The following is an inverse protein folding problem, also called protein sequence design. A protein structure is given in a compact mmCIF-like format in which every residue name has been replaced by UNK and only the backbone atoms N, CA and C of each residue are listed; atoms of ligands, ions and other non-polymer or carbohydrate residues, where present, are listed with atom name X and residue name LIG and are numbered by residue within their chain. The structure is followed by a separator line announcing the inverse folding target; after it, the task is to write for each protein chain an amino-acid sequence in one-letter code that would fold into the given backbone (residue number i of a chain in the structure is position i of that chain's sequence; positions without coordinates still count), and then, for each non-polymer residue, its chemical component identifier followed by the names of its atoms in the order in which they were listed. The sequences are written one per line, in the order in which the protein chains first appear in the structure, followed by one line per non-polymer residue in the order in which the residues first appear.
data_IF_883909121491
#
_entry.id   IF_883909121491
#
_cell.length_a   1.000
_cell.length_b   1.000
_cell.length_c   1.000
_cell.angle_alpha   90.00
_cell.angle_beta   90.00
_cell.angle_gamma   90.00
#
_symmetry.space_group_name_H-M   'P 1'
#
loop_
_entity.id
_entity.type
_entity.pdbx_description
1 polymer ?
#
# COMPACT_ATOMS: atom_id res chain seq x y z
N UNK A 1 -2.73 2.45 0.36
CA UNK A 1 -4.21 2.36 0.20
C UNK A 1 -5.04 1.49 0.22
N UNK A 2 -4.56 0.57 0.07
CA UNK A 2 -5.40 -1.05 -0.33
C UNK A 2 -6.00 -1.58 1.12
N UNK A 3 -5.53 -1.22 2.01
CA UNK A 3 -5.30 -1.97 3.25
C UNK A 3 -7.13 -1.13 3.72
N UNK A 4 -7.46 0.02 2.88
CA UNK A 4 -8.66 0.54 3.72
C UNK A 4 -9.78 -0.18 2.38
N UNK A 5 -9.19 -0.78 1.72
CA UNK A 5 -10.73 -1.64 0.81
C UNK A 5 -11.18 -2.99 1.75
N UNK A 6 -11.83 -2.95 2.30
CA UNK A 6 -12.52 -3.96 3.47
C UNK A 6 -13.24 -5.06 2.54
N UNK A 7 -13.76 -5.08 1.47
CA UNK A 7 -14.38 -6.29 0.32
C UNK A 7 -13.06 -6.77 -0.51
N UNK A 8 -12.03 -6.56 -0.79
CA UNK A 8 -11.07 -6.60 -1.57
C UNK A 8 -11.79 -5.51 -3.04
N UNK A 9 -10.79 -6.04 -4.24
CA UNK A 9 -11.09 -5.19 -5.44
C UNK A 9 -10.27 -5.73 -6.79
N UNK A 10 -10.84 -6.17 -7.67
CA UNK A 10 -10.40 -6.55 -8.77
C UNK A 10 -10.23 -5.73 -10.12
N UNK A 11 -8.85 -5.64 -10.30
CA UNK A 11 -8.58 -4.37 -11.42
C UNK A 11 -8.19 -5.79 -12.74
N UNK A 12 -9.30 -5.84 -13.73
CA UNK A 12 -8.77 -6.28 -15.15
C UNK A 12 -7.69 -4.92 -16.02
N UNK A 13 -6.34 -5.63 -16.39
CA UNK A 13 -5.71 -4.93 -17.06
C UNK A 13 -6.11 -4.39 -18.81
N UNK A 14 -7.23 -5.91 -19.00
CA UNK A 14 -8.02 -6.34 -20.71
C UNK A 14 -8.93 -5.27 -20.55
N UNK A 15 -9.51 -4.64 -19.65
CA UNK A 15 -10.93 -3.88 -19.60
C UNK A 15 -10.13 -2.44 -20.02
N UNK A 16 -11.50 -2.41 -21.10
CA UNK A 16 -11.65 -0.98 -21.05
C UNK A 16 -12.11 0.40 -20.32
N UNK A 17 -12.84 0.01 -18.95
CA UNK A 17 -12.58 0.23 -17.75
C UNK A 17 -11.51 0.18 -16.92
N UNK A 18 -10.68 0.06 -17.42
CA UNK A 18 -9.59 -0.20 -16.23
C UNK A 18 -9.37 1.11 -15.95
N UNK A 19 -8.86 2.31 -16.27
CA UNK A 19 -8.57 3.46 -16.11
C UNK A 19 -9.21 4.11 -14.74
N UNK A 20 -10.62 3.63 -15.18
CA UNK A 20 -11.98 4.68 -14.30
C UNK A 20 -11.99 3.73 -13.14
N UNK A 21 -12.16 2.12 -13.53
CA UNK A 21 -11.99 1.44 -11.80
C UNK A 21 -11.06 1.58 -11.07
N UNK A 22 -9.45 1.85 -11.61
CA UNK A 22 -8.44 1.54 -10.99
C UNK A 22 -8.68 3.26 -9.85
N UNK A 23 -9.15 4.33 -10.82
CA UNK A 23 -9.26 5.69 -10.09
C UNK A 23 -10.55 5.69 -9.16
N UNK A 24 -11.61 4.71 -9.31
CA UNK A 24 -13.13 4.58 -8.67
C UNK A 24 -12.77 3.87 -7.04
N UNK A 25 -12.19 2.83 -6.99
CA UNK A 25 -11.04 1.49 -6.28
C UNK A 25 -10.14 2.53 -5.66
N UNK A 26 -9.12 4.02 -6.18
CA UNK A 26 -8.46 4.72 -5.39
C UNK A 26 -8.90 5.29 -4.58
N UNK A 27 -10.27 6.41 -5.04
CA UNK A 27 -10.88 7.01 -4.92
C UNK A 27 -12.01 6.68 -3.38
N UNK A 28 -12.02 5.17 -3.19
CA UNK A 28 -13.24 4.44 -2.40
C UNK A 28 -12.19 4.19 -0.88
N UNK A 29 -10.68 4.05 -1.71
CA UNK A 29 -9.82 3.66 -0.34
C UNK A 29 -8.83 4.79 0.00
N UNK A 30 -9.06 6.10 -0.68
CA UNK A 30 -8.75 7.35 0.11
C UNK A 30 -9.91 7.72 1.39
N UNK A 31 -11.17 7.69 0.54
CA UNK A 31 -12.69 8.26 1.60
C UNK A 31 -12.10 7.17 2.95
N UNK A 32 -11.97 6.24 2.93
CA UNK A 32 -12.30 4.81 3.69
C UNK A 32 -10.98 5.12 4.70
N UNK A 33 -9.25 5.36 4.47
CA UNK A 33 -8.67 6.19 5.13
C UNK A 33 -9.02 7.28 6.05
N UNK A 34 -9.66 8.45 5.13
CA UNK A 34 -9.76 9.52 5.88
C UNK A 34 -11.29 9.28 6.86
N UNK A 35 -11.88 9.03 6.88
CA UNK A 35 -13.16 7.93 7.62
C UNK A 35 -11.95 7.36 8.93
N UNK A 36 -11.84 6.46 8.36
CA UNK A 36 -10.57 5.70 9.71
C UNK A 36 -9.76 7.05 10.44
N UNK A 37 -9.14 7.50 9.64
CA UNK A 37 -8.01 8.93 10.78
C UNK A 37 -9.67 9.93 11.10
N UNK A 38 -10.61 10.15 11.02
CA UNK A 38 -11.54 11.09 11.83
C UNK A 38 -12.03 10.10 12.71
N UNK A 39 -12.66 9.16 12.51
CA UNK A 39 -12.81 8.41 13.39
C UNK A 39 -11.53 8.11 14.60
N UNK A 40 -10.49 8.52 14.87
CA UNK A 40 -9.06 8.56 15.65
C UNK A 40 -9.66 9.91 16.37
N UNK A 41 -9.95 11.36 15.89
CA UNK A 41 -9.77 12.46 15.66
C UNK A 41 -8.79 13.14 15.20
N UNK A 42 -8.51 12.31 14.02
CA UNK A 42 -7.48 13.47 12.77
C UNK A 42 -8.38 14.08 11.85
N UNK A 43 -8.23 15.05 12.05
CA UNK A 43 -8.74 16.17 11.31
C UNK A 43 -8.17 16.41 9.73
N UNK A 44 -7.17 16.37 9.90
CA UNK A 44 -6.20 16.86 8.66
C UNK A 44 -6.26 16.22 7.27
N UNK A 45 -6.49 16.18 6.08
CA UNK A 45 -6.39 15.82 4.92
C UNK A 45 -5.07 16.20 4.25
N UNK A 46 -3.99 16.45 4.81
CA UNK A 46 -2.78 16.87 3.89
C UNK A 46 -2.00 15.60 3.96
N UNK A 47 -1.34 15.10 2.72
CA UNK A 47 -0.67 13.99 2.52
C UNK A 47 0.35 13.79 3.67
N UNK A 48 0.92 14.64 4.16
CA UNK A 48 2.11 15.08 5.01
C UNK A 48 1.63 14.57 6.36
N UNK A 49 0.67 14.90 6.85
CA UNK A 49 -0.18 14.73 8.53
C UNK A 49 -0.78 13.31 8.27
N UNK A 50 -1.55 13.01 7.01
CA UNK A 50 -1.77 11.69 6.71
C UNK A 50 -0.81 10.59 6.86
N UNK A 51 0.48 10.98 6.42
CA UNK A 51 1.67 9.81 6.13
C UNK A 51 2.09 9.75 8.16
N UNK A 52 2.21 10.48 9.01
CA UNK A 52 2.61 11.23 10.15
C UNK A 52 1.69 9.93 10.94
N UNK A 53 0.47 10.24 10.81
CA UNK A 53 0.10 9.11 11.82
C UNK A 53 -0.84 7.82 10.85
N UNK A 54 -0.11 7.69 9.92
CA UNK A 54 -0.34 6.06 9.05
C UNK A 54 1.24 5.49 9.98
N UNK A 55 2.02 6.18 10.11
CA UNK A 55 3.57 5.51 10.93
C UNK A 55 3.14 5.42 12.67
N UNK A 56 2.55 6.22 13.26
CA UNK A 56 2.24 6.05 14.25
C UNK A 56 1.30 4.61 14.76
N UNK A 57 -0.04 4.72 13.75
CA UNK A 57 -0.81 3.65 13.78
C UNK A 57 -0.08 2.20 13.71
N UNK A 58 0.51 2.15 12.74
CA UNK A 58 1.78 1.22 12.02
C UNK A 58 2.49 0.92 13.56
N UNK A 59 3.44 1.56 14.10
CA UNK A 59 4.01 1.46 14.83
C UNK A 59 3.02 0.82 16.21
N UNK A 60 2.35 1.66 16.63
CA UNK A 60 1.43 1.10 17.73
C UNK A 60 0.78 -0.49 17.81
N UNK A 61 -0.08 -0.68 16.16
CA UNK A 61 -0.16 -2.08 15.68
C UNK A 61 -1.24 -1.70 15.88
N UNK A 62 -2.18 -0.08 15.64
CA UNK A 62 -3.59 -0.43 15.25
C UNK A 62 -3.59 -0.73 13.80
N UNK A 63 -2.93 -0.75 12.73
CA UNK A 63 -3.08 -1.24 11.40
C UNK A 63 -2.93 -2.89 11.56
N UNK A 64 -2.84 -3.32 12.35
CA UNK A 64 -2.26 -5.10 11.99
C UNK A 64 -3.61 -6.03 11.89
N UNK A 65 -4.87 -5.74 12.33
CA UNK A 65 -5.89 -6.07 12.14
C UNK A 65 -6.56 -6.08 10.64
N UNK A 66 -6.23 -4.69 10.27
CA UNK A 66 -6.86 -4.36 8.79
C UNK A 66 -5.28 -5.25 7.66
N UNK A 67 -3.88 -5.41 7.65
CA UNK A 67 -2.89 -5.68 7.87
C UNK A 67 -3.33 -7.50 7.26
N UNK A 68 -3.62 -8.07 8.37
CA UNK A 68 -4.49 -9.50 8.68
C UNK A 68 -5.27 -9.60 7.74
N UNK A 69 -6.40 -9.08 7.76
CA UNK A 69 -7.26 -9.13 6.59
C UNK A 69 -7.32 -8.92 5.22
N UNK A 70 -6.15 -7.80 5.10
CA UNK A 70 -5.57 -7.96 3.67
C UNK A 70 -4.90 -8.94 3.14
N UNK A 71 -4.51 -9.89 3.98
CA UNK A 71 -3.50 -11.05 3.35
C UNK A 71 -4.66 -11.96 3.58
N UNK A 72 -5.53 -11.98 4.37
CA UNK A 72 -6.15 -13.63 3.81
C UNK A 72 -7.40 -13.15 2.74
N UNK A 73 -7.76 -11.78 2.52
CA UNK A 73 -8.31 -11.26 1.10
C UNK A 73 -7.51 -11.62 -0.25
N UNK A 74 -5.87 -11.36 -0.07
CA UNK A 74 -5.36 -12.08 -0.86
C UNK A 74 -4.87 -13.58 -1.02
N UNK A 75 -4.88 -14.34 0.22
CA UNK A 75 -5.08 -15.46 0.40
C UNK A 75 -6.62 -16.50 -0.53
N UNK A 76 -7.37 -14.81 -0.75
CA UNK A 76 -9.13 -15.80 -0.81
C UNK A 76 -8.79 -15.60 -2.21
N UNK A 77 -7.93 -14.71 -3.02
CA UNK A 77 -8.38 -14.54 -4.65
C UNK A 77 -9.04 -13.10 -4.76
N UNK A 78 -9.51 -12.67 -3.96
CA UNK A 78 -10.52 -11.56 -3.70
C UNK A 78 -9.51 -9.98 -3.90
N UNK A 79 -8.54 -9.90 -4.39
CA UNK A 79 -7.68 -9.24 -4.58
C UNK A 79 -7.25 -9.37 -5.83
N UNK A 80 -7.40 -9.02 -6.66
CA UNK A 80 -6.28 -8.91 -8.21
C UNK A 80 -6.44 -7.84 -8.26
N UNK A 81 -4.50 -7.71 -8.49
CA UNK A 81 -3.99 -6.28 -8.71
C UNK A 81 -2.88 -7.08 -9.54
N UNK A 82 -3.50 -6.00 -10.71
CA UNK A 82 -2.30 -6.37 -12.14
C UNK A 82 -0.74 -5.63 -11.64
N UNK A 83 -0.50 -4.91 -10.94
CA UNK A 83 0.48 -4.05 -10.78
C UNK A 83 1.72 -5.37 -10.19
N UNK A 84 2.93 -5.16 -11.24
CA UNK A 84 3.61 -6.37 -10.64
C UNK A 84 4.03 -6.55 -8.88
N UNK A 85 4.41 -7.56 -8.70
CA UNK A 85 4.23 -8.60 -7.59
C UNK A 85 5.48 -7.93 -6.83
N UNK A 86 6.27 -7.41 -7.44
CA UNK A 86 7.40 -6.56 -6.35
C UNK A 86 7.00 -5.02 -6.46
N UNK A 87 6.28 -4.78 -6.45
CA UNK A 87 5.40 -3.70 -5.63
C UNK A 87 4.31 -3.79 -4.68
N UNK A 88 3.74 -5.13 -4.28
CA UNK A 88 3.26 -5.62 -3.88
C UNK A 88 4.01 -6.40 -2.22
N UNK A 89 4.93 -6.16 -2.30
CA UNK A 89 6.08 -6.55 -0.76
C UNK A 89 6.58 -5.84 -0.51
N UNK A 90 5.90 -4.27 -0.70
CA UNK A 90 6.59 -3.01 -0.20
C UNK A 90 6.51 -3.19 1.47
N UNK A 91 5.47 -3.87 2.17
CA UNK A 91 5.50 -4.07 3.45
C UNK A 91 6.67 -4.96 3.72
N UNK A 92 7.03 -5.81 3.31
CA UNK A 92 8.21 -7.09 3.87
C UNK A 92 9.44 -6.41 3.69
N UNK A 93 9.63 -5.21 2.65
CA UNK A 93 10.72 -4.74 2.83
C UNK A 93 11.42 -3.67 3.96
N UNK A 94 9.85 -3.44 4.76
CA UNK A 94 10.82 -2.40 5.52
C UNK A 94 10.33 -3.21 7.42
N UNK A 95 10.49 -4.46 7.40
CA UNK A 95 10.01 -5.24 8.22
C UNK A 95 11.22 -6.44 9.05
N UNK A 96 12.21 -6.45 7.51
CA UNK A 96 13.46 -7.57 7.55
C UNK A 96 14.80 -6.57 8.00
N UNK A 97 15.27 -6.93 9.01
CA UNK A 97 16.79 -6.54 9.26
C UNK A 97 17.72 -6.94 8.76
N UNK A 98 17.35 -7.46 7.50
CA UNK A 98 18.04 -7.85 6.26
C UNK A 98 18.08 -7.20 4.98
N UNK A 99 19.42 -6.13 5.14
CA UNK A 99 19.66 -5.55 3.57
C UNK A 99 18.97 -6.90 2.59
N UNK A 100 18.08 -5.60 1.60
CA UNK A 100 17.30 -6.68 0.66
C UNK A 100 18.57 -6.19 -0.44
N UNK A 101 19.09 -7.91 -0.96
CA UNK A 101 19.42 -7.86 -2.39
C UNK A 101 19.71 -6.86 -3.40
N UNK A 102 18.40 -6.34 -3.81
CA UNK A 102 18.26 -5.26 -4.48
C UNK A 102 18.81 -3.63 -4.16
N UNK A 103 19.36 -3.82 -3.24
CA UNK A 103 20.18 -2.44 -2.33
C UNK A 103 21.39 -2.84 -2.98
N UNK A 104 21.79 -3.91 -3.46
CA UNK A 104 22.98 -3.93 -3.97
C UNK A 104 23.40 -3.62 -5.26
N UNK A 105 22.16 -4.19 -5.99
CA UNK A 105 21.58 -3.79 -7.17
C UNK A 105 21.97 -2.45 -7.60
N UNK A 106 21.03 -1.52 -6.61
CA UNK A 106 21.29 -0.24 -7.09
C UNK A 106 22.41 0.77 -6.39
N UNK A 107 23.11 0.11 -5.50
CA UNK A 107 24.65 0.22 -5.13
C UNK A 107 25.69 0.72 -6.39
N UNK A 108 25.22 -0.62 -7.07
CA UNK A 108 26.13 -1.47 -8.16
C UNK A 108 26.33 -0.28 -9.73
N UNK A 109 24.61 0.21 -10.10
CA UNK A 109 24.41 0.66 -10.78
C UNK A 109 25.28 1.93 -10.71
N UNK A 110 25.11 2.84 -9.22
CA UNK A 110 25.27 4.00 -9.22
C UNK A 110 26.96 4.39 -8.70
N UNK A 111 27.48 3.26 -8.75
CA UNK A 111 29.35 3.25 -8.51
C UNK A 111 29.84 3.19 -9.98
N UNK A 112 29.44 2.88 -11.05
CA UNK A 112 29.84 2.31 -12.12
C UNK A 112 30.05 3.50 -13.60
N UNK A 113 29.56 4.77 -13.01
CA UNK A 113 29.44 5.85 -13.82
C UNK A 113 30.65 6.95 -13.50
N UNK A 114 32.14 6.77 -14.28
CA UNK A 114 32.56 8.25 -13.94
C UNK A 114 32.30 9.36 -14.72
N UNK A 115 32.09 10.58 -13.58
CA UNK A 115 31.76 11.99 -14.02
C UNK A 115 32.29 12.31 -15.64
#
# INVERSE_FOLDING_TARGET
MKLFLDNGFVLDMSSSTYRDDALDIGQTAQHNLLAYLAARGVDSKGSSAVLKHLRILHRSGDLNDRITRYHNLLAMELITDPAPQYTHDILDLYTSKTKPKVMILHQMYTESMPY
#
